data_IF_800014615703
#
_entry.id   IF_800014615703
#
_cell.length_a   1.000
_cell.length_b   1.000
_cell.length_c   1.000
_cell.angle_alpha   90.00
_cell.angle_beta   90.00
_cell.angle_gamma   90.00
#
_symmetry.space_group_name_H-M   'P 1'
#
loop_
_entity.id
_entity.type
_entity.pdbx_description
1 polymer ?
#
# COMPACT_ATOMS: atom_id res chain seq x y z
N UNK A 1 -11.58 0.44 29.08
CA UNK A 1 -11.45 0.37 27.63
C UNK A 1 -12.37 -0.73 27.26
N UNK A 2 -13.69 -0.87 26.40
CA UNK A 2 -14.21 -1.52 25.48
C UNK A 2 -14.65 -0.93 24.02
N UNK A 3 -14.95 -1.43 23.14
CA UNK A 3 -15.33 -1.38 21.46
C UNK A 3 -16.63 -1.54 22.22
N UNK A 4 -17.38 -0.30 21.99
CA UNK A 4 -18.85 0.15 22.19
C UNK A 4 -19.39 -0.11 20.59
N UNK A 5 -19.20 0.81 19.67
CA UNK A 5 -19.96 0.59 18.46
C UNK A 5 -18.38 0.60 16.99
N UNK A 6 -18.85 -0.12 15.61
CA UNK A 6 -18.37 0.34 15.32
C UNK A 6 -18.92 0.80 13.61
N UNK A 7 -18.59 1.78 13.48
CA UNK A 7 -19.61 2.50 11.99
C UNK A 7 -18.36 2.35 10.83
N UNK A 8 -19.17 1.65 9.57
CA UNK A 8 -18.14 1.64 8.32
C UNK A 8 -19.17 3.08 7.20
N UNK A 9 -18.00 3.62 6.42
CA UNK A 9 -18.76 5.14 5.55
C UNK A 9 -18.33 4.20 4.30
N UNK A 10 -19.03 3.99 3.27
CA UNK A 10 -18.24 4.33 2.02
C UNK A 10 -18.36 5.43 1.47
N UNK A 11 -17.05 5.93 1.29
CA UNK A 11 -16.78 7.20 0.22
C UNK A 11 -16.24 6.89 -1.26
N UNK A 12 -17.53 7.42 -2.43
CA UNK A 12 -17.18 7.26 -3.51
C UNK A 12 -16.78 8.95 -4.20
N UNK A 13 -15.20 8.79 -4.45
CA UNK A 13 -14.73 10.33 -4.43
C UNK A 13 -14.63 10.28 -6.36
N UNK A 14 -15.10 10.88 -7.34
CA UNK A 14 -14.96 11.12 -8.54
C UNK A 14 -13.79 11.63 -8.99
N UNK A 15 -13.12 10.87 -10.00
CA UNK A 15 -11.39 11.01 -10.25
C UNK A 15 -11.55 12.27 -11.26
N UNK A 16 -10.47 13.34 -11.20
CA UNK A 16 -10.74 14.26 -12.44
C UNK A 16 -10.18 14.07 -13.94
N UNK A 17 -10.07 12.96 -13.86
CA UNK A 17 -9.78 12.35 -15.24
C UNK A 17 -9.94 10.55 -15.37
N UNK A 18 -10.49 10.01 -16.40
CA UNK A 18 -10.55 8.42 -16.80
C UNK A 18 -8.67 8.17 -16.14
N UNK A 19 -9.51 6.74 -15.95
CA UNK A 19 -8.09 6.15 -14.95
C UNK A 19 -8.35 4.45 -15.26
N UNK A 20 -7.45 3.91 -15.87
CA UNK A 20 -7.15 2.54 -16.42
C UNK A 20 -6.21 2.16 -15.82
N UNK A 21 -6.91 1.48 -14.56
CA UNK A 21 -5.21 0.98 -13.32
C UNK A 21 -5.05 -0.62 -14.51
N UNK A 22 -3.23 -0.50 -13.99
CA UNK A 22 -2.95 -1.67 -14.51
C UNK A 22 -3.16 -3.11 -13.97
N UNK A 23 -3.56 -3.35 -13.01
CA UNK A 23 -3.96 -4.47 -12.49
C UNK A 23 -5.58 -5.00 -12.48
N UNK A 24 -6.49 -4.18 -13.14
CA UNK A 24 -7.81 -4.59 -14.16
C UNK A 24 -7.83 -4.26 -15.43
N UNK A 25 -7.17 -5.19 -16.40
CA UNK A 25 -7.63 -5.34 -17.87
C UNK A 25 -8.56 -4.43 -18.33
N UNK A 26 -8.98 -3.40 -19.34
CA UNK A 26 -10.39 -2.57 -19.81
C UNK A 26 -10.77 -2.13 -19.10
N UNK A 27 -10.32 -1.92 -17.63
CA UNK A 27 -11.47 -1.35 -16.72
C UNK A 27 -11.26 0.60 -16.77
N UNK A 28 -12.54 0.96 -16.86
CA UNK A 28 -11.98 2.42 -16.74
C UNK A 28 -12.42 2.64 -15.01
N UNK A 29 -12.05 3.20 -14.23
CA UNK A 29 -12.37 3.04 -12.89
C UNK A 29 -12.65 4.80 -12.52
N UNK A 30 -13.40 5.50 -12.92
CA UNK A 30 -13.81 6.93 -13.21
C UNK A 30 -13.27 7.56 -11.28
N UNK A 31 -14.10 6.24 -10.41
CA UNK A 31 -14.49 7.19 -8.83
C UNK A 31 -12.80 6.15 -7.94
N UNK A 32 -12.69 6.64 -7.19
CA UNK A 32 -11.47 6.33 -6.09
C UNK A 32 -12.76 5.38 -4.78
N UNK A 33 -13.56 4.60 -4.35
CA UNK A 33 -13.66 3.95 -3.44
C UNK A 33 -13.12 3.56 -2.21
N UNK A 34 -13.67 4.35 -1.01
CA UNK A 34 -12.81 3.91 0.22
C UNK A 34 -14.11 3.37 1.17
N UNK A 35 -13.40 2.31 2.00
CA UNK A 35 -14.15 2.73 3.57
C UNK A 35 -13.60 3.27 4.40
N UNK A 36 -14.32 4.09 4.63
CA UNK A 36 -13.58 4.85 6.44
C UNK A 36 -14.47 4.09 7.34
N UNK A 37 -13.45 4.19 8.72
CA UNK A 37 -13.75 3.19 9.95
C UNK A 37 -13.89 3.96 10.98
N UNK A 38 -14.94 3.82 11.79
CA UNK A 38 -14.90 4.69 13.31
C UNK A 38 -15.21 3.47 14.24
N UNK A 39 -14.32 3.53 15.30
CA UNK A 39 -14.32 2.76 16.25
C UNK A 39 -14.65 3.15 17.69
N UNK A 40 -15.37 3.32 18.12
CA UNK A 40 -15.63 4.18 19.39
C UNK A 40 -15.62 3.17 20.52
N UNK A 41 -15.07 3.52 21.36
CA UNK A 41 -14.88 3.08 22.56
C UNK A 41 -15.89 3.88 24.13
N UNK A 42 -16.00 2.95 25.17
CA UNK A 42 -16.88 2.76 26.34
C UNK A 42 -16.19 4.06 27.20
N UNK A 43 -14.62 4.62 27.10
CA UNK A 43 -13.78 5.64 27.76
C UNK A 43 -13.81 7.01 26.66
N UNK A 44 -14.23 6.77 25.49
CA UNK A 44 -15.20 8.05 24.37
C UNK A 44 -13.64 8.51 23.52
N UNK A 45 -12.87 7.66 23.61
CA UNK A 45 -11.91 7.20 22.22
C UNK A 45 -12.52 6.72 21.05
N UNK A 46 -12.34 7.91 20.09
CA UNK A 46 -12.55 7.44 18.17
C UNK A 46 -11.13 6.88 17.45
N UNK A 47 -10.97 5.64 17.17
CA UNK A 47 -10.54 4.97 16.46
C UNK A 47 -10.65 5.56 15.09
N UNK A 48 -9.65 5.76 14.01
CA UNK A 48 -9.90 6.18 12.89
C UNK A 48 -9.28 5.28 11.71
N UNK A 49 -9.71 4.48 10.65
CA UNK A 49 -8.72 3.92 9.48
C UNK A 49 -9.95 3.94 8.34
N UNK A 50 -8.41 3.50 7.48
CA UNK A 50 -9.40 3.60 5.87
C UNK A 50 -8.55 2.45 5.41
N UNK A 51 -9.67 1.55 4.15
CA UNK A 51 -9.26 1.04 3.20
C UNK A 51 -9.82 1.54 1.66
N UNK A 52 -8.86 1.07 0.61
CA UNK A 52 -9.24 1.19 -0.48
C UNK A 52 -10.33 0.06 -0.52
N UNK A 53 -11.48 -0.12 -0.79
CA UNK A 53 -12.14 -0.84 -0.36
C UNK A 53 -13.96 -0.35 -0.61
N UNK A 54 -14.81 -1.20 -1.50
CA UNK A 54 -16.24 -0.56 -1.49
C UNK A 54 -16.84 -1.49 -0.11
N UNK A 55 -18.72 -1.36 -0.91
CA UNK A 55 -19.47 -1.91 -0.01
C UNK A 55 -19.46 -3.07 0.75
N UNK A 56 -18.29 -4.42 -0.41
CA UNK A 56 -17.92 -5.53 0.30
C UNK A 56 -17.41 -5.67 1.63
N UNK A 57 -16.11 -4.95 2.00
CA UNK A 57 -15.69 -4.64 3.36
C UNK A 57 -16.63 -3.62 4.36
N UNK A 58 -17.55 -2.90 4.05
CA UNK A 58 -18.10 -2.35 5.28
C UNK A 58 -19.32 -3.23 5.33
N UNK A 59 -19.60 -4.18 5.00
CA UNK A 59 -20.55 -5.33 5.06
C UNK A 59 -19.78 -6.25 5.59
N UNK A 60 -18.63 -6.89 5.35
CA UNK A 60 -17.72 -7.65 5.96
C UNK A 60 -17.92 -7.81 7.54
N UNK A 61 -17.37 -6.08 7.93
CA UNK A 61 -16.91 -5.99 9.21
C UNK A 61 -18.07 -5.86 9.86
N UNK A 62 -19.15 -5.53 9.51
CA UNK A 62 -20.15 -5.50 9.83
C UNK A 62 -20.92 -6.56 10.58
N UNK A 63 -20.81 -7.42 9.62
CA UNK A 63 -21.83 -8.42 10.06
C UNK A 63 -20.53 -9.73 10.31
N UNK A 64 -19.47 -9.86 10.19
CA UNK A 64 -18.56 -10.74 10.33
C UNK A 64 -17.62 -10.61 11.50
N UNK A 65 -17.15 -9.30 11.43
CA UNK A 65 -16.13 -9.12 12.30
C UNK A 65 -16.63 -8.10 13.45
N UNK A 66 -17.14 -7.38 13.82
CA UNK A 66 -18.28 -6.29 14.74
C UNK A 66 -18.57 -7.74 15.37
N UNK A 67 -19.41 -8.25 15.67
CA UNK A 67 -19.60 -8.89 16.94
C UNK A 67 -18.88 -9.46 17.89
N UNK A 68 -17.44 -9.90 17.13
CA UNK A 68 -16.43 -10.48 18.05
C UNK A 68 -15.35 -9.38 18.93
N UNK A 69 -15.50 -7.90 17.97
CA UNK A 69 -14.76 -7.10 18.80
C UNK A 69 -15.72 -6.28 19.17
N UNK A 70 -16.99 -6.26 19.24
CA UNK A 70 -17.87 -5.72 20.73
C UNK A 70 -17.71 -6.08 21.72
N UNK A 71 -17.76 -4.66 22.51
CA UNK A 71 -17.56 -5.46 24.29
C UNK A 71 -16.06 -5.83 24.27
N UNK A 72 -14.77 -6.02 23.13
CA UNK A 72 -13.57 -5.90 23.75
C UNK A 72 -12.87 -5.12 24.18
N UNK A 73 -11.39 -5.62 24.58
CA UNK A 73 -10.35 -4.20 25.05
C UNK A 73 -9.27 -4.44 23.70
N UNK A 74 -9.81 -2.89 22.99
CA UNK A 74 -9.14 -2.26 21.98
C UNK A 74 -7.47 -2.50 21.67
N UNK A 75 -6.96 -2.30 23.31
CA UNK A 75 -5.67 -2.59 23.44
C UNK A 75 -4.80 -4.07 23.34
N UNK A 76 -5.96 -5.23 23.77
CA UNK A 76 -5.34 -6.36 22.73
C UNK A 76 -5.28 -6.83 21.46
N UNK A 77 -4.73 -5.49 20.73
CA UNK A 77 -4.61 -5.91 19.03
C UNK A 77 -4.17 -7.37 18.12
N UNK A 78 -3.27 -8.08 18.91
CA UNK A 78 -2.63 -9.39 18.62
C UNK A 78 -4.06 -10.40 18.94
N UNK A 79 -4.69 -10.22 20.01
CA UNK A 79 -5.55 -11.23 20.28
C UNK A 79 -6.66 -11.09 19.20
N UNK A 80 -7.17 -9.78 18.26
CA UNK A 80 -8.28 -9.61 17.49
C UNK A 80 -7.47 -9.74 16.47
N UNK A 81 -6.44 -9.73 15.84
CA UNK A 81 -6.26 -10.28 14.84
C UNK A 81 -6.56 -11.35 14.08
N UNK A 82 -6.33 -12.41 14.67
CA UNK A 82 -6.64 -13.67 14.32
C UNK A 82 -8.12 -13.73 13.05
N UNK A 83 -9.01 -13.10 14.13
CA UNK A 83 -10.60 -13.15 13.68
C UNK A 83 -10.28 -12.17 11.87
N UNK A 84 -9.55 -11.14 11.62
CA UNK A 84 -9.79 -9.96 10.90
C UNK A 84 -8.52 -11.38 9.63
N UNK A 85 -7.59 -12.47 10.12
CA UNK A 85 -7.12 -13.50 9.25
C UNK A 85 -8.42 -14.31 8.91
N UNK A 86 -9.24 -15.08 9.73
CA UNK A 86 -10.27 -16.06 9.42
C UNK A 86 -11.48 -15.50 8.50
N UNK A 87 -11.43 -14.08 8.71
CA UNK A 87 -12.58 -13.07 7.97
C UNK A 87 -11.60 -13.33 6.35
N UNK A 88 -10.61 -13.12 5.97
CA UNK A 88 -9.93 -13.20 4.45
C UNK A 88 -10.90 -13.93 3.93
N UNK A 89 -11.53 -15.28 4.10
CA UNK A 89 -12.17 -16.17 3.43
C UNK A 89 -13.06 -15.94 2.98
N UNK A 90 -13.33 -14.39 3.00
CA UNK A 90 -14.62 -14.09 2.33
C UNK A 90 -14.46 -12.57 1.27
N UNK A 91 -13.33 -12.97 1.01
CA UNK A 91 -12.38 -12.35 -0.09
C UNK A 91 -12.53 -10.59 -0.03
N UNK A 92 -13.23 -9.84 1.23
CA UNK A 92 -13.17 -8.50 1.36
C UNK A 92 -11.55 -7.79 2.31
N UNK A 93 -11.32 -6.75 1.88
CA UNK A 93 -10.30 -6.53 2.66
C UNK A 93 -10.72 -5.72 3.91
N UNK A 94 -10.30 -6.40 5.04
CA UNK A 94 -10.85 -5.78 6.43
C UNK A 94 -9.50 -5.37 7.25
N UNK A 95 -8.77 -5.29 6.67
CA UNK A 95 -7.66 -5.06 7.70
C UNK A 95 -7.05 -3.90 7.91
N UNK A 96 -7.46 -2.69 7.78
CA UNK A 96 -8.40 -1.54 7.90
C UNK A 96 -8.92 -1.67 9.47
N UNK A 97 -9.10 -2.54 9.79
CA UNK A 97 -9.61 -2.61 11.70
C UNK A 97 -8.19 -2.61 12.35
N UNK A 98 -7.30 -3.26 12.06
CA UNK A 98 -5.79 -3.72 12.99
C UNK A 98 -5.45 -1.94 12.79
N UNK A 99 -5.52 -1.43 11.49
CA UNK A 99 -5.13 -0.25 11.85
C UNK A 99 -5.57 1.06 12.57
N UNK A 100 -6.93 0.78 12.66
CA UNK A 100 -7.88 1.46 13.38
C UNK A 100 -7.86 1.38 15.21
N UNK A 101 -7.56 0.25 14.91
CA UNK A 101 -6.90 0.07 16.83
C UNK A 101 -5.97 0.65 17.20
N UNK A 102 -4.44 0.32 16.43
CA UNK A 102 -4.26 1.21 16.71
C UNK A 102 -3.67 2.13 16.74
N UNK A 103 -4.82 2.93 15.96
CA UNK A 103 -5.42 4.86 16.26
C UNK A 103 -5.72 4.83 17.78
N UNK A 104 -6.47 3.72 18.00
CA UNK A 104 -6.93 3.78 19.51
C UNK A 104 -5.99 3.72 20.54
N UNK A 105 -4.97 2.89 20.51
CA UNK A 105 -3.64 2.74 21.31
C UNK A 105 -2.97 4.16 21.52
N UNK A 106 -2.60 4.29 19.90
CA UNK A 106 -1.64 5.63 20.14
C UNK A 106 -2.64 6.74 20.94
N UNK A 107 -3.96 6.93 20.68
CA UNK A 107 -4.65 7.78 21.48
C UNK A 107 -4.93 7.70 22.84
N UNK A 108 -4.98 6.27 23.37
CA UNK A 108 -4.73 6.29 24.56
C UNK A 108 -3.57 6.44 25.34
N UNK A 109 -2.35 6.28 24.43
CA UNK A 109 -1.19 6.20 25.21
C UNK A 109 -0.96 7.57 25.14
N UNK A 110 -1.03 8.86 24.40
CA UNK A 110 -0.89 10.18 24.14
C UNK A 110 0.46 9.90 23.44
N UNK A 111 0.66 9.18 22.61
CA UNK A 111 1.69 8.86 21.21
C UNK A 111 1.34 8.62 20.24
N UNK A 112 2.02 9.13 18.95
CA UNK A 112 2.07 8.47 17.68
C UNK A 112 2.16 7.41 17.29
N UNK A 113 1.43 6.66 16.75
CA UNK A 113 1.74 4.73 16.55
C UNK A 113 3.42 4.46 16.33
N UNK A 114 4.09 4.91 15.42
CA UNK A 114 4.88 5.12 15.19
C UNK A 114 6.18 5.52 16.14
N UNK A 115 5.79 6.09 17.34
CA UNK A 115 7.08 6.54 18.39
C UNK A 115 6.68 4.86 19.13
N UNK A 116 5.27 3.92 19.75
CA UNK A 116 5.28 3.03 19.95
C UNK A 116 5.77 2.14 19.48
N UNK A 117 5.76 2.33 18.20
CA UNK A 117 6.94 0.73 17.26
C UNK A 117 8.38 0.82 17.30
N UNK A 118 8.98 2.14 18.05
CA UNK A 118 10.14 2.39 18.35
C UNK A 118 10.83 3.41 18.03
N UNK A 119 9.84 4.21 17.12
CA UNK A 119 10.35 5.46 16.52
C UNK A 119 11.80 6.18 15.90
N UNK A 120 12.12 4.83 14.91
CA UNK A 120 13.48 5.18 14.04
C UNK A 120 13.16 6.92 13.72
N UNK A 121 12.78 7.09 13.09
CA UNK A 121 12.81 8.42 11.76
C UNK A 121 11.35 9.13 12.60
N UNK A 122 11.23 10.02 11.95
CA UNK A 122 10.33 11.16 12.17
C UNK A 122 9.79 11.55 10.56
N UNK A 123 10.32 10.76 9.72
CA UNK A 123 10.62 11.20 8.15
C UNK A 123 10.78 9.84 7.53
N UNK A 124 9.88 9.55 6.19
CA UNK A 124 10.21 8.55 5.78
C UNK A 124 10.29 9.27 3.87
N UNK A 125 11.20 8.84 2.85
CA UNK A 125 11.31 8.75 1.57
C UNK A 125 10.10 8.37 0.81
N UNK A 126 9.41 9.44 0.42
CA UNK A 126 7.87 9.29 -0.40
C UNK A 126 8.49 8.99 -2.03
N UNK A 127 7.81 7.67 -2.12
CA UNK A 127 7.85 7.03 -3.85
C UNK A 127 6.68 7.56 -4.50
N UNK A 128 6.99 7.63 -5.92
CA UNK A 128 5.50 7.88 -6.19
C UNK A 128 5.12 6.51 -7.11
N UNK A 129 4.40 6.10 -7.58
CA UNK A 129 3.89 4.94 -8.57
C UNK A 129 2.97 5.13 -9.31
N UNK A 130 3.40 4.76 -10.62
CA UNK A 130 2.26 4.92 -11.66
C UNK A 130 1.70 3.69 -11.92
N UNK A 131 0.46 3.94 -12.28
CA UNK A 131 -0.76 3.12 -12.12
C UNK A 131 -1.58 2.64 -13.35
N UNK A 132 -1.05 3.27 -14.00
CA UNK A 132 -1.54 2.86 -15.95
C UNK A 132 -0.62 2.30 -16.30
N UNK A 133 -0.74 1.65 -17.20
CA UNK A 133 0.16 1.17 -18.15
C UNK A 133 0.15 2.23 -19.89
N UNK A 134 1.50 2.63 -19.83
CA UNK A 134 1.56 4.13 -21.11
C UNK A 134 2.74 3.52 -21.80
N UNK A 135 2.83 4.29 -23.08
CA UNK A 135 4.00 3.93 -23.78
C UNK A 135 5.10 4.69 -23.03
N UNK A 136 6.50 4.16 -24.01
CA UNK A 136 7.52 4.61 -23.53
C UNK A 136 7.89 6.05 -23.06
N UNK A 137 7.51 6.86 -24.42
CA UNK A 137 7.03 8.31 -24.12
C UNK A 137 6.30 8.70 -23.38
N UNK A 138 5.37 8.33 -22.87
CA UNK A 138 4.38 8.95 -22.10
C UNK A 138 4.91 8.80 -20.52
N UNK A 139 5.58 7.76 -20.63
CA UNK A 139 6.06 7.48 -19.28
C UNK A 139 7.55 8.20 -18.91
N UNK A 140 8.42 8.62 -19.76
CA UNK A 140 9.24 9.10 -19.51
C UNK A 140 8.71 10.65 -18.89
N UNK A 141 7.73 11.41 -19.73
CA UNK A 141 7.28 12.11 -19.39
C UNK A 141 6.83 12.57 -18.15
N UNK A 142 5.79 11.36 -17.81
CA UNK A 142 5.32 11.02 -16.17
C UNK A 142 6.38 11.05 -15.17
N UNK A 143 7.63 10.80 -15.70
CA UNK A 143 8.78 10.18 -14.66
C UNK A 143 9.31 12.13 -14.30
N UNK A 144 9.91 12.59 -15.60
CA UNK A 144 9.77 13.81 -15.24
C UNK A 144 9.17 14.65 -14.36
N UNK A 145 7.92 14.85 -14.78
CA UNK A 145 6.90 15.41 -14.03
C UNK A 145 7.00 14.89 -12.57
N UNK A 146 7.10 13.52 -12.15
CA UNK A 146 7.73 13.04 -10.61
C UNK A 146 8.63 13.71 -10.02
N UNK A 147 9.69 14.01 -10.98
CA UNK A 147 11.18 14.22 -10.47
C UNK A 147 10.67 15.96 -10.18
N UNK A 148 10.24 16.78 -11.10
CA UNK A 148 10.32 18.04 -10.74
C UNK A 148 8.99 17.66 -9.70
N UNK A 149 7.98 17.16 -9.03
CA UNK A 149 7.24 17.76 -8.03
C UNK A 149 8.28 17.16 -6.83
N UNK A 150 9.63 16.47 -6.84
CA UNK A 150 10.34 16.19 -5.80
C UNK A 150 10.49 15.07 -5.41
N UNK A 151 9.84 14.12 -6.69
CA UNK A 151 10.11 12.47 -5.88
C UNK A 151 11.46 12.10 -6.24
N UNK A 152 11.77 10.95 -5.04
CA UNK A 152 13.58 10.51 -5.68
C UNK A 152 13.30 8.96 -6.27
N UNK A 153 12.06 8.12 -5.89
CA UNK A 153 11.92 6.92 -6.49
C UNK A 153 10.84 6.82 -7.02
N UNK A 154 10.42 6.16 -8.56
CA UNK A 154 9.12 6.49 -9.25
C UNK A 154 9.18 4.23 -9.25
N UNK A 155 7.94 3.81 -8.77
CA UNK A 155 7.61 2.42 -9.21
C UNK A 155 6.96 2.11 -10.15
N UNK A 156 7.07 1.03 -10.94
CA UNK A 156 6.04 1.33 -12.47
C UNK A 156 5.72 0.23 -11.89
N UNK A 157 4.72 0.12 -12.57
CA UNK A 157 3.58 -1.28 -13.16
C UNK A 157 3.98 -1.73 -14.57
N UNK A 158 3.83 -2.97 -14.90
CA UNK A 158 4.03 -3.66 -16.23
C UNK A 158 3.12 -4.88 -16.05
N UNK A 159 2.82 -4.85 -17.16
CA UNK A 159 1.41 -5.71 -17.63
C UNK A 159 0.96 -5.78 -19.15
N UNK A 160 2.08 -5.03 -19.37
CA UNK A 160 2.15 -5.67 -21.27
C UNK A 160 2.19 -6.93 -21.87
N UNK A 161 1.45 -7.56 -23.06
CA UNK A 161 1.25 -8.99 -23.11
C UNK A 161 2.89 -9.22 -23.68
N UNK A 162 3.39 -8.82 -23.99
CA UNK A 162 5.26 -9.00 -23.94
C UNK A 162 5.89 -8.17 -23.03
N UNK A 163 6.21 -8.76 -22.12
CA UNK A 163 7.55 -8.36 -21.10
C UNK A 163 8.52 -7.56 -21.87
N UNK A 164 9.02 -7.88 -23.11
CA UNK A 164 9.89 -6.91 -23.34
C UNK A 164 9.39 -5.52 -24.16
N UNK A 165 8.29 -5.34 -24.35
CA UNK A 165 7.92 -3.83 -24.46
C UNK A 165 7.57 -3.20 -23.35
N UNK A 166 7.61 -4.11 -21.99
CA UNK A 166 7.70 -3.48 -21.08
C UNK A 166 9.07 -3.17 -20.32
N UNK A 167 10.17 -3.67 -20.88
CA UNK A 167 11.51 -3.56 -20.67
C UNK A 167 11.49 -1.92 -21.56
N UNK A 168 11.84 -1.65 -22.76
CA UNK A 168 11.56 -1.03 -23.79
C UNK A 168 10.90 0.35 -22.41
N UNK A 169 10.20 0.46 -21.85
CA UNK A 169 9.85 1.65 -21.28
C UNK A 169 10.88 1.93 -19.92
N UNK A 170 11.63 1.07 -19.25
CA UNK A 170 12.51 0.93 -18.81
C UNK A 170 13.49 1.72 -19.01
N UNK A 171 14.07 1.30 -20.00
CA UNK A 171 15.49 2.08 -20.90
C UNK A 171 14.94 3.27 -21.60
N UNK A 172 14.15 3.47 -22.27
CA UNK A 172 13.69 4.54 -22.24
C UNK A 172 13.53 5.81 -20.85
N UNK A 173 13.15 5.59 -19.71
CA UNK A 173 12.90 6.56 -18.85
C UNK A 173 14.24 6.53 -18.52
N UNK A 174 15.48 5.11 -18.37
CA UNK A 174 16.76 5.18 -17.58
C UNK A 174 17.54 6.25 -18.90
N UNK A 175 17.56 6.39 -20.00
CA UNK A 175 18.17 6.78 -21.22
C UNK A 175 17.27 8.65 -20.74
N UNK A 176 16.34 8.83 -20.57
CA UNK A 176 15.81 10.17 -20.36
C UNK A 176 16.28 10.62 -18.72
N UNK A 177 16.40 10.10 -17.84
CA UNK A 177 16.73 10.87 -16.68
C UNK A 177 17.88 10.18 -16.41
N UNK A 178 18.60 9.03 -16.58
CA UNK A 178 19.98 8.81 -15.84
C UNK A 178 19.79 8.21 -14.64
N UNK A 179 20.81 8.38 -13.87
CA UNK A 179 20.95 7.70 -12.61
C UNK A 179 20.73 8.53 -11.65
N UNK A 180 19.74 9.78 -12.05
CA UNK A 180 19.27 10.73 -10.99
C UNK A 180 18.25 10.26 -9.98
N UNK A 181 17.50 9.08 -10.34
CA UNK A 181 16.44 8.22 -9.55
C UNK A 181 17.13 7.50 -8.24
N UNK A 182 18.25 7.50 -8.24
CA UNK A 182 19.31 6.77 -7.51
C UNK A 182 20.38 7.35 -6.31
N UNK A 183 20.26 8.99 -6.83
CA UNK A 183 21.38 10.06 -6.63
C UNK A 183 21.40 10.19 -4.85
N UNK A 184 21.48 9.26 -3.75
CA UNK A 184 21.34 9.31 -2.50
C UNK A 184 22.61 8.53 -2.15
N UNK A 185 24.17 9.17 -1.48
CA UNK A 185 25.27 8.24 -1.57
C UNK A 185 25.07 6.75 -0.15
N UNK A 186 23.78 6.72 -0.30
CA UNK A 186 23.68 6.10 1.22
C UNK A 186 22.01 5.33 1.19
N UNK A 187 21.65 5.23 0.33
CA UNK A 187 20.35 4.06 0.33
C UNK A 187 20.89 3.03 -0.94
N UNK A 188 20.34 1.70 -0.16
CA UNK A 188 20.47 1.01 -1.12
C UNK A 188 19.32 0.44 -2.27
N UNK A 189 19.89 -0.17 -4.04
CA UNK A 189 19.21 0.29 -4.80
C UNK A 189 17.73 -0.51 -4.67
N UNK A 190 16.69 0.17 -4.24
CA UNK A 190 15.37 -0.42 -3.96
C UNK A 190 14.85 0.28 -5.53
N UNK A 191 15.38 -0.31 -6.52
CA UNK A 191 14.62 0.21 -7.85
C UNK A 191 14.10 -1.74 -7.93
N UNK A 192 13.03 -1.82 -7.10
CA UNK A 192 12.59 -2.90 -6.48
C UNK A 192 10.68 -3.26 -7.46
N UNK A 193 11.72 -3.69 -8.58
CA UNK A 193 10.63 -4.61 -9.72
C UNK A 193 9.52 -5.41 -9.03
N UNK A 194 8.91 -4.42 -8.48
CA UNK A 194 7.51 -6.10 -7.70
C UNK A 194 6.73 -6.21 -8.78
N UNK A 195 6.93 -7.73 -9.52
CA UNK A 195 6.07 -8.33 -10.47
C UNK A 195 5.18 -8.41 -9.10
N UNK A 196 3.61 -8.26 -9.63
CA UNK A 196 2.84 -8.44 -8.88
C UNK A 196 2.47 -10.06 -8.85
N UNK A 197 2.98 -10.80 -7.78
CA UNK A 197 2.78 -12.17 -7.63
C UNK A 197 1.37 -12.21 -6.98
N UNK A 198 0.06 -12.26 -7.78
CA UNK A 198 -1.14 -12.22 -6.76
C UNK A 198 -0.72 -13.95 -5.81
N UNK A 199 -0.69 -14.14 -4.66
CA UNK A 199 -1.04 -15.14 -3.76
C UNK A 199 -1.05 -14.41 -2.47
N UNK A 200 -1.34 -13.89 -1.76
CA UNK A 200 -1.68 -13.84 -0.16
C UNK A 200 -1.71 -15.89 -0.13
N UNK A 201 -0.40 -16.38 0.67
CA UNK A 201 -0.37 -17.52 1.03
C UNK A 201 1.20 -17.75 1.36
N UNK A 202 2.10 -17.47 2.62
CA UNK A 202 3.31 -18.50 2.86
C UNK A 202 4.20 -17.17 3.38
N UNK A 203 4.11 -16.62 4.30
CA UNK A 203 5.73 -16.68 4.91
C UNK A 203 5.81 -17.95 5.64
N UNK A 204 6.78 -18.70 4.69
CA UNK A 204 7.40 -20.26 5.21
C UNK A 204 8.92 -19.42 4.51
N UNK A 205 9.80 -19.59 5.49
CA UNK A 205 10.89 -19.64 5.63
C UNK A 205 11.26 -21.09 5.15
N UNK A 206 12.40 -21.22 3.83
CA UNK A 206 13.11 -21.66 3.43
C UNK A 206 14.60 -20.99 3.05
N UNK A 207 15.16 -21.33 3.97
CA UNK A 207 16.49 -20.58 3.38
C UNK A 207 17.37 -21.74 2.29
N UNK A 208 17.52 -21.82 1.36
CA UNK A 208 18.07 -22.02 0.12
C UNK A 208 19.15 -20.95 -0.36
N UNK A 209 20.24 -20.94 -0.26
CA UNK A 209 21.55 -20.27 -0.97
C UNK A 209 21.86 -20.62 -2.42
N UNK A 210 20.85 -20.19 -3.57
CA UNK A 210 21.66 -19.78 -4.58
C UNK A 210 20.47 -19.41 -5.49
N UNK A 211 20.72 -18.07 -5.46
CA UNK A 211 20.25 -16.70 -6.78
C UNK A 211 21.31 -15.90 -6.40
N UNK A 212 22.19 -15.33 -6.63
CA UNK A 212 23.27 -13.94 -6.53
C UNK A 212 23.54 -13.90 -7.85
N UNK A 213 23.18 -13.88 -8.60
CA UNK A 213 23.22 -13.17 -10.59
C UNK A 213 23.66 -11.60 -10.02
N UNK A 214 24.10 -11.24 -8.82
CA UNK A 214 24.62 -9.59 -8.98
C UNK A 214 25.44 -9.45 -9.71
N UNK A 215 25.27 -9.23 -11.11
CA UNK A 215 25.67 -8.30 -12.56
C UNK A 215 26.26 -7.14 -12.04
N UNK A 216 26.70 -7.17 -11.05
CA UNK A 216 28.14 -5.41 -11.10
C UNK A 216 28.50 -5.04 -12.41
N UNK A 217 27.75 -4.35 -12.88
CA UNK A 217 27.88 -3.13 -14.31
C UNK A 217 28.93 -1.82 -13.46
N UNK A 218 30.57 -2.10 -13.30
CA UNK A 218 31.04 -0.69 -12.67
C UNK A 218 31.91 -1.03 -14.42
N UNK A 219 31.34 -0.45 -15.40
CA UNK A 219 31.86 0.52 -16.11
C UNK A 219 31.91 2.31 -15.95
N UNK A 220 32.56 3.11 -15.46
CA UNK A 220 33.27 4.11 -14.87
C UNK A 220 33.30 5.02 -16.64
N UNK A 221 31.90 5.20 -16.86
CA UNK A 221 32.48 6.83 -17.93
C UNK A 221 31.32 7.56 -18.05
N UNK A 222 31.55 8.52 -18.02
CA UNK A 222 30.00 10.22 -18.80
C UNK A 222 29.09 10.01 -17.42
#
# INVERSE_FOLDING_TARGET
MKIDRITCRVVDFPLDREFHPAWARGRNQPNLLMVLIEVDTDDGLTGIGAAHAGLEAAVTIERFVAPYFIGQDPMHVESLVPVLRDTEILGAPVYCMETTLWDIVGKAAGLPVARLWGGYSDRVIAYCATAEVRSPAQRVEDVKRMLDEGYRAVKFRFHLPDPLEDLKVVEAVRAAVGCACGGSRNLSPATTTTGCAASATGWTRSRSPAARTTTACTSSSC
#
